data_IF_346742103052
#
_entry.id   IF_346742103052
#
_cell.length_a   1.000
_cell.length_b   1.000
_cell.length_c   1.000
_cell.angle_alpha   90.00
_cell.angle_beta   90.00
_cell.angle_gamma   90.00
#
_symmetry.space_group_name_H-M   'P 1'
#
loop_
_entity.id
_entity.type
_entity.pdbx_description
1 polymer ?
#
# COMPACT_ATOMS: atom_id res chain seq x y z
N UNK A 1 37.20 -22.09 -39.41
CA UNK A 1 36.88 -21.18 -39.12
C UNK A 1 35.99 -20.47 -39.39
N UNK A 2 35.42 -20.12 -40.73
CA UNK A 2 34.15 -19.91 -41.05
C UNK A 2 32.41 -20.19 -40.06
N UNK A 3 32.60 -21.86 -40.55
CA UNK A 3 31.87 -22.88 -40.07
C UNK A 3 31.63 -22.66 -38.18
N UNK A 4 32.97 -22.71 -37.87
CA UNK A 4 32.94 -22.59 -36.47
C UNK A 4 32.49 -21.35 -35.75
N UNK A 5 32.85 -20.00 -35.96
CA UNK A 5 32.28 -18.61 -36.05
C UNK A 5 30.90 -18.89 -36.45
N UNK A 6 30.50 -19.29 -37.73
CA UNK A 6 28.69 -19.13 -37.64
C UNK A 6 27.75 -20.41 -36.69
N UNK A 7 28.53 -21.50 -36.20
CA UNK A 7 27.76 -22.06 -35.36
C UNK A 7 27.82 -21.68 -33.92
N UNK A 8 28.90 -20.60 -33.50
CA UNK A 8 29.03 -19.81 -32.12
C UNK A 8 27.74 -18.66 -32.27
N UNK A 9 28.04 -18.01 -33.50
CA UNK A 9 26.88 -17.12 -33.92
C UNK A 9 25.12 -17.58 -33.32
N UNK A 10 25.29 -18.73 -33.81
CA UNK A 10 23.56 -19.29 -34.04
C UNK A 10 23.57 -19.73 -32.71
N UNK A 11 24.56 -20.47 -32.13
CA UNK A 11 24.17 -20.28 -30.57
C UNK A 11 23.67 -19.02 -29.55
N UNK A 12 24.58 -18.45 -29.94
CA UNK A 12 24.31 -17.00 -29.05
C UNK A 12 23.01 -16.20 -29.32
N UNK A 13 22.71 -16.13 -31.17
CA UNK A 13 21.03 -15.81 -30.99
C UNK A 13 20.42 -16.49 -30.59
N UNK A 14 20.41 -18.03 -30.18
CA UNK A 14 19.41 -19.00 -29.68
C UNK A 14 19.50 -18.27 -28.30
N UNK A 15 20.37 -18.77 -27.61
CA UNK A 15 20.05 -18.17 -26.43
C UNK A 15 19.65 -17.11 -25.65
N UNK A 16 20.32 -15.82 -26.96
CA UNK A 16 19.27 -14.44 -26.48
C UNK A 16 17.73 -14.36 -26.54
N UNK A 17 17.45 -15.25 -27.43
CA UNK A 17 15.54 -15.62 -27.85
C UNK A 17 14.97 -16.22 -26.86
N UNK A 18 15.75 -17.25 -26.22
CA UNK A 18 15.43 -18.05 -25.42
C UNK A 18 15.19 -17.03 -24.02
N UNK A 19 16.69 -15.68 -23.43
CA UNK A 19 16.75 -15.21 -22.51
C UNK A 19 15.21 -14.11 -22.48
N UNK A 20 15.36 -13.81 -23.56
CA UNK A 20 14.39 -12.57 -23.83
C UNK A 20 12.66 -13.28 -23.78
N UNK A 21 12.39 -14.49 -24.56
CA UNK A 21 11.64 -14.99 -24.12
C UNK A 21 11.13 -14.91 -22.56
N UNK A 22 11.67 -15.84 -22.10
CA UNK A 22 11.69 -15.95 -20.21
C UNK A 22 11.65 -14.68 -19.49
N UNK A 23 12.14 -13.67 -20.25
CA UNK A 23 12.17 -12.31 -19.38
C UNK A 23 10.34 -11.69 -19.44
N UNK A 24 10.07 -12.08 -20.67
CA UNK A 24 8.54 -11.65 -21.27
C UNK A 24 7.43 -12.39 -20.40
N UNK A 25 7.75 -13.66 -19.87
CA UNK A 25 6.82 -14.74 -19.34
C UNK A 25 7.20 -14.68 -17.89
N UNK A 26 9.09 -13.75 -17.38
CA UNK A 26 8.14 -13.62 -15.78
C UNK A 26 7.96 -12.01 -15.87
N UNK A 27 7.85 -11.33 -16.46
CA UNK A 27 6.73 -9.82 -16.61
C UNK A 27 5.82 -10.07 -16.27
N UNK A 28 4.97 -11.12 -17.45
CA UNK A 28 3.60 -11.15 -17.32
C UNK A 28 3.68 -12.00 -15.81
N UNK A 29 4.37 -12.69 -15.55
CA UNK A 29 3.69 -13.33 -13.97
C UNK A 29 3.92 -12.69 -12.93
N UNK A 30 4.91 -11.56 -12.84
CA UNK A 30 4.79 -10.45 -11.82
C UNK A 30 3.81 -9.22 -12.16
N UNK A 31 3.37 -9.24 -12.56
CA UNK A 31 2.11 -8.18 -13.84
C UNK A 31 0.68 -8.93 -13.23
N UNK A 32 0.62 -10.64 -13.22
CA UNK A 32 -0.32 -10.71 -12.83
C UNK A 32 -0.43 -11.01 -10.60
N UNK A 33 1.03 -11.22 -10.97
CA UNK A 33 1.08 -11.37 -9.09
C UNK A 33 0.85 -9.80 -8.11
N UNK A 34 0.89 -8.71 -9.04
CA UNK A 34 0.80 -7.43 -8.75
C UNK A 34 -0.51 -7.02 -8.84
N UNK A 35 -1.57 -7.08 -9.70
CA UNK A 35 -2.64 -7.53 -9.92
C UNK A 35 -3.30 -7.93 -8.94
N UNK A 36 -3.27 -9.05 -8.30
CA UNK A 36 -3.93 -9.91 -7.37
C UNK A 36 -3.32 -9.63 -6.24
N UNK A 37 -2.60 -8.98 -6.07
CA UNK A 37 -2.06 -7.94 -4.80
C UNK A 37 -3.01 -6.81 -4.49
N UNK A 38 -3.12 -5.85 -5.17
CA UNK A 38 -3.62 -4.96 -5.70
C UNK A 38 -5.58 -5.53 -5.69
N UNK A 39 -5.95 -6.04 -5.87
CA UNK A 39 -7.41 -6.71 -5.70
C UNK A 39 -7.14 -6.67 -4.40
N UNK A 40 -7.02 -7.33 -3.80
CA UNK A 40 -6.45 -7.72 -2.31
C UNK A 40 -6.38 -6.78 -1.26
N UNK A 41 -5.63 -5.99 -1.70
CA UNK A 41 -4.83 -4.86 -0.95
C UNK A 41 -6.73 -3.77 -1.08
N UNK A 42 -6.80 -3.62 -2.12
CA UNK A 42 -8.16 -2.70 -2.50
C UNK A 42 -9.09 -3.18 -1.62
N UNK A 43 -9.69 -4.47 -1.44
CA UNK A 43 -10.60 -4.96 -0.63
C UNK A 43 -10.10 -4.58 0.74
N UNK A 44 -9.28 -4.67 1.51
CA UNK A 44 -9.12 -4.43 2.85
C UNK A 44 -8.94 -3.00 2.79
N UNK A 45 -8.23 -2.24 2.09
CA UNK A 45 -8.58 -0.48 2.00
C UNK A 45 -9.79 -0.15 2.08
N UNK A 46 -10.78 -0.96 1.59
CA UNK A 46 -12.24 -0.19 0.81
C UNK A 46 -12.92 -0.45 2.42
N UNK A 47 -12.48 -1.73 2.85
CA UNK A 47 -13.46 -2.58 3.72
C UNK A 47 -13.73 -1.51 4.92
N UNK A 48 -15.76 -1.34 4.82
CA UNK A 48 -16.02 -0.08 5.80
C UNK A 48 -16.07 -0.77 7.07
N UNK A 49 -15.85 -0.03 8.30
CA UNK A 49 -15.94 0.33 9.09
C UNK A 49 -17.28 0.86 10.07
N UNK A 50 -17.78 -0.08 10.88
CA UNK A 50 -18.77 0.55 11.68
C UNK A 50 -18.20 0.91 12.88
N UNK A 51 -19.10 1.95 13.96
CA UNK A 51 -19.18 2.07 15.21
C UNK A 51 -17.94 3.02 15.46
N UNK A 52 -17.37 3.95 14.47
CA UNK A 52 -16.12 5.05 14.55
C UNK A 52 -16.67 5.74 15.60
N UNK A 53 -15.55 7.00 16.00
CA UNK A 53 -16.14 8.04 17.17
C UNK A 53 -16.32 9.11 15.83
N UNK A 54 -17.54 9.56 16.12
CA UNK A 54 -17.76 10.55 15.18
C UNK A 54 -18.23 11.99 16.59
N UNK A 55 -17.61 13.25 15.69
CA UNK A 55 -17.53 14.79 16.33
C UNK A 55 -17.75 16.19 15.36
N UNK A 56 -18.05 16.80 15.39
CA UNK A 56 -18.05 17.80 14.61
C UNK A 56 -17.53 18.84 13.76
N UNK A 57 -16.05 18.65 13.97
CA UNK A 57 -15.24 18.56 12.90
C UNK A 57 -14.89 17.27 11.83
N UNK A 58 -15.26 16.05 12.37
CA UNK A 58 -15.58 15.05 11.33
C UNK A 58 -16.12 15.17 10.44
N UNK A 59 -17.77 15.64 11.15
CA UNK A 59 -18.67 15.60 10.70
C UNK A 59 -18.70 16.85 9.53
N UNK A 60 -18.08 17.60 9.79
CA UNK A 60 -17.40 18.76 8.58
C UNK A 60 -16.71 18.25 7.45
N UNK A 61 -15.73 17.65 8.14
CA UNK A 61 -14.74 16.92 6.96
C UNK A 61 -15.35 15.91 5.81
N UNK A 62 -16.03 14.92 6.19
CA UNK A 62 -17.38 14.55 5.81
C UNK A 62 -17.98 14.92 4.72
N UNK A 63 -18.58 16.29 4.92
CA UNK A 63 -19.46 16.99 4.35
C UNK A 63 -18.55 17.27 3.14
N UNK A 64 -17.19 18.26 3.70
CA UNK A 64 -16.38 18.83 2.71
C UNK A 64 -15.68 17.59 1.63
N UNK A 65 -15.67 16.52 1.87
CA UNK A 65 -14.53 15.44 1.54
C UNK A 65 -15.90 14.46 0.68
N UNK A 66 -17.30 14.70 0.64
CA UNK A 66 -18.67 13.95 0.59
C UNK A 66 -18.33 12.43 0.71
N UNK A 67 -17.75 12.36 1.62
CA UNK A 67 -17.31 10.70 2.25
C UNK A 67 -17.71 10.69 3.55
N UNK A 68 -17.89 9.21 3.82
CA UNK A 68 -18.17 8.77 5.28
C UNK A 68 -16.62 8.39 5.77
N UNK A 69 -15.75 8.74 5.87
CA UNK A 69 -14.09 8.82 5.89
C UNK A 69 -14.35 7.42 6.86
N UNK A 70 -14.86 6.07 6.73
CA UNK A 70 -15.13 5.07 7.19
C UNK A 70 -14.23 3.81 6.94
N UNK A 71 -13.17 3.93 6.00
CA UNK A 71 -12.22 3.01 5.13
C UNK A 71 -10.79 3.83 4.89
N UNK A 72 -10.07 2.79 5.26
CA UNK A 72 -8.26 3.04 5.00
C UNK A 72 -8.41 3.69 4.01
N UNK A 73 -8.96 3.61 2.68
CA UNK A 73 -8.35 4.33 1.13
C UNK A 73 -9.25 5.71 1.65
N UNK A 74 -10.13 5.94 2.05
CA UNK A 74 -11.11 7.67 2.06
C UNK A 74 -10.26 8.12 3.42
N UNK A 75 -9.87 7.60 4.75
CA UNK A 75 -9.00 8.58 5.30
C UNK A 75 -7.31 8.54 4.76
N UNK A 76 -6.90 8.04 4.02
CA UNK A 76 -5.43 8.12 3.67
C UNK A 76 -6.04 9.15 2.47
N UNK A 77 -6.63 8.86 1.63
CA UNK A 77 -6.94 10.23 -0.08
C UNK A 77 -6.80 11.22 0.66
N UNK A 78 -7.76 11.70 1.80
CA UNK A 78 -8.16 13.05 2.13
C UNK A 78 -6.94 13.33 2.54
N UNK A 79 -6.36 12.68 3.43
CA UNK A 79 -5.61 13.68 4.33
C UNK A 79 -3.84 13.34 3.49
N UNK A 80 -3.62 12.31 2.65
CA UNK A 80 -2.80 12.37 1.36
C UNK A 80 -2.66 13.99 0.12
N UNK A 81 -4.27 14.40 0.24
CA UNK A 81 -3.97 15.65 -0.39
C UNK A 81 -4.81 16.72 0.43
N UNK A 82 -4.50 16.79 1.64
CA UNK A 82 -5.17 17.87 2.95
C UNK A 82 -4.69 19.67 2.52
N UNK A 83 -3.46 19.51 2.11
CA UNK A 83 -2.98 20.56 1.22
C UNK A 83 -3.87 21.21 0.52
N UNK A 84 -4.14 20.80 -0.80
CA UNK A 84 -5.12 20.89 -1.91
C UNK A 84 -6.30 20.92 -1.67
N UNK A 85 -6.92 20.50 -0.50
CA UNK A 85 -8.41 20.64 -0.03
C UNK A 85 -8.23 21.99 1.25
N UNK A 86 -7.54 22.39 1.08
CA UNK A 86 -7.49 23.49 2.30
C UNK A 86 -7.57 23.24 3.75
N UNK A 87 -7.31 21.53 4.19
CA UNK A 87 -7.87 21.39 5.59
C UNK A 87 -6.76 22.02 6.58
N UNK A 88 -7.87 22.75 7.52
CA UNK A 88 -6.84 22.96 8.50
C UNK A 88 -6.28 22.14 9.56
N UNK A 89 -5.27 22.52 10.36
CA UNK A 89 -4.25 21.36 11.45
C UNK A 89 -5.32 20.34 12.22
N UNK A 90 -6.40 20.99 12.32
CA UNK A 90 -7.71 20.37 13.16
C UNK A 90 -8.07 18.69 12.49
N UNK A 91 -8.43 19.82 11.62
CA UNK A 91 -9.03 18.85 10.37
C UNK A 91 -8.24 17.62 10.24
N UNK A 92 -6.88 17.87 9.59
CA UNK A 92 -5.65 16.92 9.41
C UNK A 92 -4.95 16.09 10.54
N UNK A 93 -5.10 16.70 12.07
CA UNK A 93 -5.28 16.07 13.18
C UNK A 93 -6.70 14.74 13.30
N UNK A 94 -7.87 15.21 13.38
CA UNK A 94 -8.49 14.42 13.13
C UNK A 94 -9.03 13.18 12.40
N UNK A 95 -8.10 13.69 11.00
CA UNK A 95 -8.41 12.88 10.48
C UNK A 95 -7.23 11.13 10.27
N UNK A 96 -5.76 11.98 11.14
CA UNK A 96 -4.53 11.46 12.40
C UNK A 96 -5.64 10.40 12.90
N UNK A 97 -6.45 10.57 14.17
CA UNK A 97 -7.02 10.16 15.16
C UNK A 97 -7.83 8.99 14.42
N UNK A 98 -8.64 9.41 13.12
CA UNK A 98 -9.57 8.36 12.56
C UNK A 98 -8.64 7.76 12.30
N UNK A 99 -7.25 7.21 11.68
CA UNK A 99 -6.75 6.13 11.71
C UNK A 99 -6.33 5.32 12.36
N UNK A 100 -5.81 5.90 13.67
CA UNK A 100 -5.33 5.18 15.07
C UNK A 100 -7.24 4.64 15.63
N UNK A 101 -8.28 5.31 15.31
CA UNK A 101 -9.49 4.69 15.22
C UNK A 101 -9.83 2.88 14.38
N UNK A 102 -9.24 3.18 13.23
CA UNK A 102 -9.07 2.19 12.12
C UNK A 102 -8.12 1.13 12.56
N UNK A 103 -7.17 1.18 12.78
CA UNK A 103 -6.29 0.63 13.76
C UNK A 103 -6.45 -0.44 15.03
N UNK A 104 -7.25 0.12 15.82
CA UNK A 104 -8.71 -0.37 17.02
C UNK A 104 -8.76 -1.19 16.02
N UNK A 105 -9.53 -1.10 15.78
CA UNK A 105 -10.98 -2.16 15.02
C UNK A 105 -10.38 -3.18 14.39
N UNK A 106 -9.47 -2.79 13.37
CA UNK A 106 -9.05 -4.01 12.77
C UNK A 106 -8.03 -4.97 12.93
N UNK A 107 -7.81 -4.21 14.50
CA UNK A 107 -7.14 -5.42 15.69
C UNK A 107 -8.17 -6.00 16.22
N UNK A 108 -9.32 -5.41 16.48
CA UNK A 108 -10.46 -6.18 16.79
C UNK A 108 -11.65 -7.25 16.07
N UNK A 109 -11.31 -6.83 15.13
CA UNK A 109 -11.51 -7.73 13.82
C UNK A 109 -10.32 -8.97 13.53
N UNK A 110 -9.25 -8.84 14.35
CA UNK A 110 -8.05 -9.52 14.19
C UNK A 110 -7.46 -9.87 12.71
N UNK A 111 -8.11 -8.59 11.97
CA UNK A 111 -7.00 -8.18 10.98
C UNK A 111 -5.48 -7.63 11.21
N UNK A 112 -4.46 -8.41 11.46
CA UNK A 112 -2.94 -7.99 11.65
C UNK A 112 -2.70 -7.66 10.19
N UNK A 113 -2.33 -6.12 10.43
CA UNK A 113 -1.91 -5.71 8.53
C UNK A 113 -0.63 -4.59 9.60
N UNK A 114 -0.19 -3.96 8.52
CA UNK A 114 0.68 -3.36 8.16
C UNK A 114 0.69 -2.66 7.01
N UNK A 115 0.79 -0.84 6.81
CA UNK A 115 0.90 -0.57 5.55
C UNK A 115 2.27 -0.17 5.32
N UNK A 116 2.67 -0.03 4.41
CA UNK A 116 4.04 -0.01 3.88
C UNK A 116 4.47 0.57 2.42
N UNK A 117 5.04 1.69 2.18
CA UNK A 117 5.79 1.97 0.78
C UNK A 117 6.41 1.45 0.33
N UNK A 118 5.54 1.31 -1.02
CA UNK A 118 6.38 0.68 -2.40
C UNK A 118 7.63 1.13 -2.60
N UNK A 119 8.95 0.83 -2.47
CA UNK A 119 10.11 1.45 -3.15
C UNK A 119 11.18 0.67 -4.05
N UNK A 120 11.59 1.91 -4.89
CA UNK A 120 12.12 1.10 -5.56
C UNK A 120 12.41 0.01 -6.69
N UNK A 121 12.25 -0.94 -7.06
CA UNK A 121 11.95 -2.13 -8.12
C UNK A 121 11.06 -2.66 -7.31
N UNK A 122 10.12 -2.64 -6.10
CA UNK A 122 9.14 -3.19 -6.00
C UNK A 122 8.21 -3.17 -6.36
N UNK A 123 7.07 -3.86 -6.59
CA UNK A 123 5.48 -4.12 -7.21
C UNK A 123 5.00 -3.22 -6.95
N UNK A 124 4.46 -1.89 -7.21
CA UNK A 124 3.39 -1.41 -6.84
C UNK A 124 2.94 -1.70 -5.66
N UNK A 125 2.16 -2.52 -5.83
CA UNK A 125 1.45 -3.71 -4.95
C UNK A 125 2.17 -5.13 -4.42
N UNK A 126 2.19 -5.39 -3.23
CA UNK A 126 2.32 -6.23 -2.92
C UNK A 126 1.67 -6.64 -1.43
N UNK A 127 1.83 -7.85 -1.19
CA UNK A 127 1.35 -8.57 -0.05
C UNK A 127 2.30 -9.32 0.47
N UNK A 128 3.19 -9.10 1.42
CA UNK A 128 4.39 -9.70 1.96
C UNK A 128 3.84 -10.53 3.75
N UNK A 129 3.99 -11.34 4.23
CA UNK A 129 3.94 -11.98 5.24
C UNK A 129 5.42 -12.19 6.67
N UNK A 130 5.09 -11.23 7.61
CA UNK A 130 5.94 -11.12 8.51
C UNK A 130 5.27 -11.77 10.29
N UNK A 131 6.43 -12.19 11.06
CA UNK A 131 6.26 -12.66 12.35
C UNK A 131 6.31 -11.29 13.00
N UNK A 132 5.42 -11.01 14.17
CA UNK A 132 5.73 -9.98 14.16
C UNK A 132 5.07 -10.10 15.75
N UNK A 133 5.40 -10.22 16.81
CA UNK A 133 5.72 -10.67 18.91
C UNK A 133 4.74 -11.87 18.23
N UNK A 134 5.27 -12.59 18.07
CA UNK A 134 4.61 -14.12 17.53
C UNK A 134 3.48 -14.30 17.06
N UNK A 135 3.10 -12.92 16.15
CA UNK A 135 1.84 -13.14 15.84
C UNK A 135 2.12 -13.16 14.20
N UNK A 136 1.20 -13.83 13.22
CA UNK A 136 1.26 -13.59 11.37
C UNK A 136 0.64 -12.28 11.35
N UNK A 137 1.37 -11.49 10.49
CA UNK A 137 1.28 -10.21 9.86
C UNK A 137 1.18 -9.72 8.96
N UNK A 138 -0.25 -9.53 7.92
CA UNK A 138 0.47 -8.91 6.57
C UNK A 138 0.45 -8.00 6.22
N UNK A 139 1.88 -7.46 5.44
CA UNK A 139 2.51 -5.98 5.17
C UNK A 139 2.12 -5.62 3.72
N UNK A 140 1.06 -4.51 3.72
CA UNK A 140 0.88 -4.26 2.75
C UNK A 140 1.11 -2.94 1.83
N UNK A 141 2.17 -3.55 0.86
CA UNK A 141 2.60 -2.59 -0.05
C UNK A 141 2.35 -2.09 -1.02
N UNK A 142 1.90 -0.46 -0.71
CA UNK A 142 1.55 0.22 -1.97
C UNK A 142 2.41 1.55 -2.13
N UNK A 143 2.34 2.44 -3.36
CA UNK A 143 3.10 3.54 -3.82
C UNK A 143 3.14 3.32 -5.14
N UNK A 144 3.80 4.54 -5.51
CA UNK A 144 3.89 4.85 -7.32
C UNK A 144 4.90 4.40 -7.87
N UNK A 145 5.71 2.86 -6.97
CA UNK A 145 6.97 2.41 -7.80
C UNK A 145 8.05 2.79 -8.23
N UNK A 146 7.88 4.69 -8.32
CA UNK A 146 9.36 5.59 -8.37
C UNK A 146 9.86 5.99 -6.87
N UNK A 147 11.24 6.35 -7.00
CA UNK A 147 12.38 6.35 -6.73
C UNK A 147 12.08 7.73 -6.07
N UNK A 148 11.59 8.52 -6.09
CA UNK A 148 11.03 10.23 -5.74
C UNK A 148 9.99 10.15 -4.67
N UNK A 149 10.01 10.73 -3.72
CA UNK A 149 8.93 10.63 -2.73
C UNK A 149 8.61 12.23 -2.83
N UNK A 150 7.58 12.55 -3.27
CA UNK A 150 6.73 13.72 -2.81
C UNK A 150 6.42 13.91 -2.00
N UNK A 151 5.60 15.52 -1.28
CA UNK A 151 5.18 15.67 -0.26
C UNK A 151 3.68 14.86 -0.24
N UNK A 152 2.73 14.36 -1.32
CA UNK A 152 1.86 13.41 -1.66
C UNK A 152 2.34 12.45 -1.29
N UNK A 153 2.94 12.11 -0.99
CA UNK A 153 3.90 10.01 -0.43
C UNK A 153 4.46 10.53 0.33
N UNK A 154 5.02 11.77 1.31
CA UNK A 154 5.05 11.90 2.42
C UNK A 154 4.09 12.13 3.22
N UNK A 155 2.56 12.47 3.03
CA UNK A 155 1.66 12.73 3.84
C UNK A 155 0.97 11.01 3.77
N UNK A 156 0.97 9.96 2.68
CA UNK A 156 0.21 8.87 3.06
C UNK A 156 1.53 8.09 3.65
N UNK A 157 2.67 8.20 3.56
CA UNK A 157 3.69 7.55 4.49
C UNK A 157 3.11 8.07 6.39
N UNK A 158 2.81 9.22 6.92
CA UNK A 158 2.24 9.88 7.67
C UNK A 158 1.03 8.94 8.15
N UNK A 159 0.70 8.70 7.31
CA UNK A 159 -0.94 7.87 7.73
C UNK A 159 -0.57 6.65 8.10
N UNK A 160 0.28 5.57 7.33
CA UNK A 160 0.60 4.62 7.36
C UNK A 160 1.95 4.55 9.08
N UNK A 161 2.48 5.09 9.31
CA UNK A 161 3.38 5.38 10.00
C UNK A 161 2.28 5.23 11.55
N UNK A 162 1.47 6.27 11.81
CA UNK A 162 0.44 6.17 12.78
C UNK A 162 -0.31 4.94 13.04
N UNK A 163 -0.74 4.64 11.77
CA UNK A 163 -1.56 3.18 11.97
C UNK A 163 -0.61 2.16 12.34
N UNK A 164 0.31 2.05 11.74
CA UNK A 164 1.03 0.86 12.04
C UNK A 164 2.00 1.23 13.70
N UNK A 165 2.13 2.40 14.12
CA UNK A 165 2.29 2.29 15.49
C UNK A 165 1.45 1.77 16.64
N UNK A 166 0.22 2.30 15.97
CA UNK A 166 -1.46 1.63 17.04
C UNK A 166 -1.68 0.40 16.79
N UNK A 167 -1.13 -0.38 15.60
CA UNK A 167 -1.38 -1.85 15.81
C UNK A 167 -0.05 -2.51 16.58
N UNK A 168 0.98 -1.97 16.01
CA UNK A 168 2.02 -2.82 17.20
C UNK A 168 1.62 -2.78 18.57
N UNK A 169 1.37 -1.32 19.00
CA UNK A 169 0.91 -1.48 20.53
C UNK A 169 -0.11 -2.48 20.68
N UNK A 170 -1.35 -2.51 19.87
CA UNK A 170 -2.47 -3.29 20.26
C UNK A 170 -1.97 -4.81 20.12
N UNK A 171 -0.97 -5.19 18.92
CA UNK A 171 -0.36 -6.56 19.08
C UNK A 171 0.55 -6.76 20.19
N UNK A 172 1.39 -5.99 20.97
CA UNK A 172 2.21 -6.12 22.04
C UNK A 172 1.22 -6.37 23.39
N UNK A 173 0.11 -5.84 23.59
CA UNK A 173 -0.97 -6.53 24.30
C UNK A 173 -1.15 -7.36 24.40
#
# INVERSE_FOLDING_TARGET
MKKTVFLILTLLISNSLLAQNRDAEYAEYDEYVSELANIKINELLNYPISNLTENETLNELKKKTNSELNTLALIILNYKYAETLDFEIEEQTRLLMRMVEMADKFYENNKLIFLEHSVGYRPTFSDEEEIYNNKKVRILLMGSGTCIIDEIDYNAKRMYRTFNERMKKNIAK
#
